data_IF_606517421118
#
_entry.id   IF_606517421118
#
_cell.length_a   1.000
_cell.length_b   1.000
_cell.length_c   1.000
_cell.angle_alpha   90.00
_cell.angle_beta   90.00
_cell.angle_gamma   90.00
#
_symmetry.space_group_name_H-M   'P 1'
#
loop_
_entity.id
_entity.type
_entity.pdbx_description
1 polymer ?
#
# COMPACT_ATOMS: atom_id res chain seq x y z
N UNK A 1 -39.91 16.36 -21.53
CA UNK A 1 -40.32 15.78 -20.48
C UNK A 1 -38.18 14.78 -20.52
N UNK A 2 -38.37 14.42 -20.97
CA UNK A 2 -36.88 13.32 -21.72
C UNK A 2 -35.42 14.25 -21.17
N UNK A 3 -35.74 15.31 -21.80
CA UNK A 3 -34.61 16.41 -21.27
C UNK A 3 -34.21 16.68 -19.69
N UNK A 4 -35.52 17.09 -18.67
CA UNK A 4 -35.30 17.75 -18.06
C UNK A 4 -35.15 16.11 -16.79
N UNK A 5 -35.77 14.81 -17.06
CA UNK A 5 -34.92 14.14 -16.64
C UNK A 5 -33.75 13.68 -16.63
N UNK A 6 -33.03 14.08 -18.16
CA UNK A 6 -31.35 13.57 -18.10
C UNK A 6 -30.81 14.33 -16.86
N UNK A 7 -31.29 15.70 -17.03
CA UNK A 7 -30.43 17.13 -16.51
C UNK A 7 -30.28 16.44 -14.68
N UNK A 8 -31.66 15.94 -14.09
CA UNK A 8 -31.96 15.67 -12.30
C UNK A 8 -31.35 14.57 -12.38
N UNK A 9 -30.95 13.35 -13.52
CA UNK A 9 -29.92 12.05 -13.33
C UNK A 9 -28.49 12.52 -13.16
N UNK A 10 -28.35 13.58 -14.25
CA UNK A 10 -26.83 14.04 -14.02
C UNK A 10 -26.28 14.71 -12.95
N UNK A 11 -27.45 15.48 -12.57
CA UNK A 11 -27.42 16.35 -11.58
C UNK A 11 -26.64 15.88 -9.65
N UNK A 12 -27.79 14.65 -9.55
CA UNK A 12 -28.02 13.36 -8.81
C UNK A 12 -26.65 12.51 -8.85
N UNK A 13 -25.93 12.49 -10.11
CA UNK A 13 -24.48 11.52 -10.57
C UNK A 13 -23.33 12.86 -10.01
N UNK A 14 -23.38 14.02 -10.23
CA UNK A 14 -22.90 14.95 -9.65
C UNK A 14 -22.31 14.85 -8.35
N UNK A 15 -23.40 15.24 -7.38
CA UNK A 15 -23.85 15.14 -6.35
C UNK A 15 -23.34 14.33 -5.45
N UNK A 16 -23.67 12.88 -5.93
CA UNK A 16 -23.10 11.83 -5.49
C UNK A 16 -21.71 11.79 -5.59
N UNK A 17 -20.80 12.20 -6.65
CA UNK A 17 -19.53 12.52 -6.80
C UNK A 17 -18.62 13.34 -6.35
N UNK A 18 -19.42 14.05 -5.78
CA UNK A 18 -19.10 15.33 -4.83
C UNK A 18 -18.84 14.54 -3.46
N UNK A 19 -20.20 13.81 -2.74
CA UNK A 19 -20.15 13.79 -1.60
C UNK A 19 -19.18 12.73 -1.51
N UNK A 20 -19.04 11.59 -2.57
CA UNK A 20 -18.04 10.31 -2.23
C UNK A 20 -16.32 10.86 -1.96
N UNK A 21 -16.05 11.95 -2.94
CA UNK A 21 -14.95 12.72 -3.25
C UNK A 21 -14.67 13.10 -1.48
N UNK A 22 -15.98 13.62 -0.93
CA UNK A 22 -15.45 14.32 0.69
C UNK A 22 -15.38 13.33 1.34
N UNK A 23 -15.75 12.04 1.63
CA UNK A 23 -15.28 10.80 2.18
C UNK A 23 -13.87 10.16 2.06
N UNK A 24 -13.85 9.77 0.68
CA UNK A 24 -12.44 8.78 0.33
C UNK A 24 -11.00 10.03 0.07
N UNK A 25 -11.32 11.47 -0.13
CA UNK A 25 -10.14 12.16 -0.69
C UNK A 25 -9.72 12.25 0.76
N UNK A 26 -8.28 13.18 1.22
CA UNK A 26 -7.95 14.02 2.28
C UNK A 26 -8.46 14.93 2.41
N UNK A 27 -9.06 14.65 3.97
CA UNK A 27 -9.37 16.92 4.06
C UNK A 27 -8.67 17.48 4.41
N UNK A 28 -8.71 18.21 3.32
CA UNK A 28 -8.61 19.72 2.89
C UNK A 28 -8.48 20.56 4.77
N UNK A 29 -6.58 21.16 4.69
CA UNK A 29 -6.41 21.60 6.39
C UNK A 29 -6.14 20.68 7.27
N UNK A 30 -6.80 19.13 7.46
CA UNK A 30 -6.25 18.65 8.02
C UNK A 30 -4.83 17.85 7.71
N UNK A 31 -3.80 17.59 8.76
CA UNK A 31 -2.25 17.22 8.90
C UNK A 31 -2.54 15.49 8.60
N UNK A 32 -1.61 14.79 7.65
CA UNK A 32 -1.39 14.15 7.44
C UNK A 32 -1.96 12.88 8.76
N UNK A 33 -1.10 13.08 9.52
CA UNK A 33 -1.71 12.23 11.15
C UNK A 33 -2.88 12.49 11.83
N UNK A 34 -3.60 13.58 11.47
CA UNK A 34 -4.93 13.40 11.89
C UNK A 34 -6.07 12.85 10.70
N UNK A 35 -6.02 12.34 9.79
CA UNK A 35 -6.41 12.06 8.57
C UNK A 35 -7.08 10.50 8.69
N UNK A 36 -8.11 10.44 8.43
CA UNK A 36 -8.67 9.21 8.21
C UNK A 36 -7.82 7.82 8.18
N UNK A 37 -7.85 6.96 8.80
CA UNK A 37 -6.68 5.63 9.25
C UNK A 37 -6.26 4.93 7.37
N UNK A 38 -8.14 4.86 7.21
CA UNK A 38 -8.26 4.64 5.66
C UNK A 38 -7.10 5.15 4.37
N UNK A 39 -7.53 6.40 4.87
CA UNK A 39 -7.09 7.28 4.25
C UNK A 39 -5.79 8.07 4.31
N UNK A 40 -4.60 7.69 4.90
CA UNK A 40 -3.52 7.57 5.72
C UNK A 40 -2.58 6.47 4.88
N UNK A 41 -3.55 5.32 5.02
CA UNK A 41 -3.18 3.66 4.11
C UNK A 41 -3.74 4.22 2.90
N UNK A 42 -4.69 4.44 2.21
CA UNK A 42 -4.56 5.38 0.69
C UNK A 42 -3.03 5.61 0.79
N UNK A 43 -3.05 6.72 0.97
CA UNK A 43 -1.77 7.73 0.95
C UNK A 43 -0.77 6.91 0.38
N UNK A 44 -0.26 6.09 1.25
CA UNK A 44 0.98 5.32 1.55
C UNK A 44 0.64 4.31 0.21
N UNK A 45 -0.24 3.38 0.10
CA UNK A 45 -0.42 2.40 -1.30
C UNK A 45 -0.14 3.54 -2.31
N UNK A 46 -1.03 4.97 -2.77
CA UNK A 46 -0.73 5.60 -3.77
C UNK A 46 0.66 5.87 -3.83
N UNK A 47 1.55 6.46 -2.97
CA UNK A 47 2.72 6.87 -2.80
C UNK A 47 3.78 5.45 -3.26
N UNK A 48 3.42 4.47 -2.78
CA UNK A 48 4.45 3.22 -2.94
C UNK A 48 4.08 2.81 -4.39
N UNK A 49 2.75 3.16 -5.15
CA UNK A 49 2.07 1.93 -5.87
C UNK A 49 1.23 2.24 -7.36
N UNK A 50 1.26 3.79 -7.05
CA UNK A 50 0.39 4.44 -7.61
C UNK A 50 0.59 4.11 -9.24
N UNK A 51 1.53 4.03 -10.31
CA UNK A 51 1.65 3.43 -11.24
C UNK A 51 1.67 2.12 -11.66
N UNK A 52 1.59 1.35 -10.39
CA UNK A 52 1.24 -0.03 -10.81
C UNK A 52 -0.09 -1.00 -10.83
N UNK A 53 0.11 -2.24 -11.01
CA UNK A 53 -0.99 -2.93 -11.24
C UNK A 53 -2.02 -2.73 -9.96
N UNK A 54 -3.52 -3.41 -10.10
CA UNK A 54 -4.21 -3.02 -8.82
C UNK A 54 -3.35 -4.14 -8.15
N UNK A 55 -2.88 -5.52 -8.86
CA UNK A 55 -2.85 -6.34 -7.27
C UNK A 55 -1.37 -5.91 -6.62
N UNK A 56 -0.56 -5.30 -7.65
CA UNK A 56 0.68 -5.02 -6.97
C UNK A 56 0.36 -3.92 -5.63
N UNK A 57 -0.75 -3.07 -6.06
CA UNK A 57 -1.29 -2.16 -5.00
C UNK A 57 -2.06 -2.93 -3.64
N UNK A 58 -3.02 -3.95 -4.35
CA UNK A 58 -3.00 -4.93 -3.46
C UNK A 58 -1.86 -5.63 -2.42
N UNK A 59 -0.59 -5.70 -2.94
CA UNK A 59 0.33 -6.55 -2.43
C UNK A 59 1.24 -6.11 -1.68
N UNK A 60 1.02 -4.54 -1.59
CA UNK A 60 2.10 -3.33 -0.72
C UNK A 60 0.90 -3.54 0.20
N UNK A 61 -0.39 -3.33 -0.41
CA UNK A 61 -1.29 -3.21 0.84
C UNK A 61 -1.02 -4.41 2.34
N UNK A 62 -1.16 -5.33 1.65
CA UNK A 62 -1.06 -6.52 2.52
C UNK A 62 0.12 -6.28 3.28
N UNK A 63 1.74 -6.05 2.57
CA UNK A 63 2.82 -5.66 3.59
C UNK A 63 2.47 -5.00 4.65
N UNK A 64 1.58 -4.01 4.35
CA UNK A 64 1.60 -3.05 5.39
C UNK A 64 0.54 -3.31 6.39
N UNK A 65 -0.50 -4.35 6.08
CA UNK A 65 -0.94 -5.16 6.99
C UNK A 65 -0.32 -5.87 8.10
N UNK A 66 0.62 -6.78 7.05
CA UNK A 66 1.21 -7.64 8.24
C UNK A 66 2.40 -7.25 8.76
N UNK A 67 3.34 -6.28 8.51
CA UNK A 67 3.65 -4.71 9.45
C UNK A 67 2.62 -4.49 10.95
N UNK A 68 1.15 -4.32 10.61
CA UNK A 68 0.30 -4.00 11.56
C UNK A 68 0.04 -4.76 12.40
N UNK A 69 0.08 -6.26 12.07
CA UNK A 69 -0.09 -7.54 12.51
C UNK A 69 1.45 -8.02 13.62
N UNK A 70 2.04 -8.02 13.00
CA UNK A 70 3.80 -8.31 13.70
C UNK A 70 3.61 -7.26 14.71
N UNK A 71 3.27 -6.16 14.23
CA UNK A 71 4.13 -4.99 15.58
C UNK A 71 2.82 -4.69 16.73
N UNK A 72 1.74 -5.43 16.68
CA UNK A 72 0.26 -5.45 17.00
C UNK A 72 -0.19 -3.82 17.53
N UNK A 73 0.13 -2.60 16.34
CA UNK A 73 -0.03 -1.44 16.15
C UNK A 73 -0.98 -1.16 15.32
N UNK A 74 -1.29 0.31 15.18
CA UNK A 74 -2.73 0.86 14.26
C UNK A 74 -1.76 0.92 12.60
N UNK A 75 -2.99 0.96 11.76
CA UNK A 75 -2.01 1.16 10.67
C UNK A 75 -2.00 2.87 10.13
N UNK A 76 -2.26 4.08 10.92
CA UNK A 76 -1.26 4.89 10.96
C UNK A 76 0.34 5.00 11.70
N UNK A 77 0.31 4.11 12.66
CA UNK A 77 1.36 4.44 13.88
C UNK A 77 2.55 3.32 12.29
N UNK A 78 2.19 2.31 12.25
CA UNK A 78 2.88 1.43 11.40
C UNK A 78 3.61 3.01 10.03
N UNK A 79 2.59 3.26 9.47
CA UNK A 79 2.83 3.86 8.11
C UNK A 79 3.53 5.48 8.35
N UNK A 80 3.60 5.99 9.46
CA UNK A 80 3.86 7.73 10.20
C UNK A 80 5.01 7.13 10.44
N UNK A 81 6.11 5.72 11.07
CA UNK A 81 6.68 5.65 11.34
C UNK A 81 7.94 5.80 11.00
N UNK A 82 8.98 6.56 11.12
CA UNK A 82 10.26 7.26 10.94
C UNK A 82 10.91 6.09 9.79
N UNK A 83 11.42 6.44 8.67
CA UNK A 83 11.76 6.23 7.47
C UNK A 83 11.36 4.89 7.36
N UNK A 84 10.00 4.22 7.47
CA UNK A 84 9.21 2.79 7.02
C UNK A 84 8.79 3.71 5.55
N UNK A 85 8.99 4.50 4.88
CA UNK A 85 7.82 5.07 3.76
C UNK A 85 8.65 6.24 3.68
N UNK A 86 9.36 6.25 2.47
CA UNK A 86 9.58 7.60 1.83
C UNK A 86 8.76 8.74 2.07
N UNK A 87 7.98 8.94 1.01
CA UNK A 87 7.12 9.77 1.51
C UNK A 87 6.34 10.52 1.95
N UNK A 88 6.59 10.24 3.41
CA UNK A 88 6.12 10.61 4.73
C UNK A 88 6.73 11.64 5.47
N UNK A 89 8.17 11.47 4.93
CA UNK A 89 9.29 11.94 6.04
C UNK A 89 8.82 13.86 5.57
N UNK A 90 9.05 14.26 6.75
CA UNK A 90 8.84 16.08 6.86
C UNK A 90 9.36 16.56 6.39
N UNK A 91 10.82 16.29 5.65
CA UNK A 91 11.12 16.66 4.26
C UNK A 91 11.11 16.59 3.60
N UNK A 92 10.54 15.51 3.21
CA UNK A 92 9.83 14.98 1.85
C UNK A 92 9.22 15.63 1.06
N UNK A 93 9.44 16.62 -0.38
CA UNK A 93 8.71 17.48 -0.85
C UNK A 93 7.47 16.71 -1.52
N UNK A 94 7.10 15.39 -1.92
CA UNK A 94 6.37 14.49 -1.80
C UNK A 94 5.72 14.00 -0.94
N UNK A 95 5.45 15.32 0.29
CA UNK A 95 4.67 14.87 1.37
C UNK A 95 3.21 15.35 1.15
N UNK A 96 3.26 16.93 0.70
CA UNK A 96 2.61 17.64 0.47
C UNK A 96 1.04 17.30 -1.12
N UNK A 97 2.13 16.40 -1.85
CA UNK A 97 1.45 16.02 -3.24
C UNK A 97 0.34 14.67 -2.13
N UNK A 98 0.24 14.29 -1.34
CA UNK A 98 -0.37 13.10 -0.81
C UNK A 98 -1.35 14.00 0.39
N UNK A 99 -1.33 14.94 0.39
CA UNK A 99 -3.13 15.68 0.78
C UNK A 99 -3.88 16.38 -0.82
N UNK A 100 -3.16 16.55 -2.13
CA UNK A 100 -3.70 16.50 -2.79
C UNK A 100 -3.25 15.74 -4.09
N UNK A 101 -3.83 14.48 -3.84
CA UNK A 101 -3.48 13.64 -4.95
C UNK A 101 -4.08 13.87 -6.45
N UNK A 102 -5.18 14.31 -6.53
CA UNK A 102 -5.89 14.73 -7.49
C UNK A 102 -5.00 15.75 -8.41
N UNK A 103 -4.26 16.65 -7.90
CA UNK A 103 -3.21 17.65 -8.88
C UNK A 103 -2.45 16.97 -9.78
N UNK A 104 -1.82 15.65 -9.16
CA UNK A 104 -0.63 14.85 -9.45
C UNK A 104 -1.34 13.53 -10.73
N UNK A 105 -2.36 13.11 -10.33
CA UNK A 105 -2.78 11.40 -11.14
C UNK A 105 -4.21 11.67 -10.55
N UNK A 106 -4.86 10.56 -11.51
CA UNK A 106 -6.00 10.81 -12.27
C UNK A 106 -6.97 10.21 -11.13
N UNK A 107 -8.62 10.49 -11.12
CA UNK A 107 -9.52 9.96 -10.15
C UNK A 107 -9.03 8.37 -10.04
N UNK A 108 -9.06 8.05 -11.15
CA UNK A 108 -8.82 6.39 -11.56
C UNK A 108 -7.42 5.64 -10.49
N UNK A 109 -6.70 6.25 -10.44
CA UNK A 109 -5.63 6.12 -9.63
C UNK A 109 -5.73 5.88 -8.54
N UNK A 110 -6.41 7.29 -7.57
CA UNK A 110 -6.84 7.24 -6.74
C UNK A 110 -7.75 6.36 -5.90
N UNK A 111 -8.67 5.65 -6.80
CA UNK A 111 -9.51 5.35 -6.31
C UNK A 111 -9.39 3.94 -6.23
N UNK A 112 -8.26 3.83 -7.37
CA UNK A 112 -7.93 1.73 -7.28
C UNK A 112 -6.47 1.89 -5.75
N UNK A 113 -6.09 2.64 -5.56
CA UNK A 113 -5.47 2.75 -4.34
C UNK A 113 -6.20 2.69 -3.18
N UNK A 114 -7.40 3.23 -3.14
CA UNK A 114 -8.46 3.21 -2.14
C UNK A 114 -9.18 1.90 -1.87
N UNK A 115 -9.53 1.40 -3.14
CA UNK A 115 -10.25 0.38 -3.13
C UNK A 115 -9.57 -1.15 -2.32
N UNK A 116 -8.08 -0.95 -2.93
CA UNK A 116 -6.72 -1.68 -2.05
C UNK A 116 -6.34 -1.49 -1.02
N UNK A 117 -6.89 -0.43 -0.30
CA UNK A 117 -6.89 -0.17 1.21
C UNK A 117 -8.01 -0.57 1.45
N UNK A 118 -9.15 -0.65 1.13
CA UNK A 118 -10.47 -0.80 1.85
C UNK A 118 -10.42 -2.45 1.79
N UNK A 119 -9.94 -3.47 0.78
CA UNK A 119 -10.18 -4.50 0.72
C UNK A 119 -9.24 -5.16 1.56
N UNK A 120 -7.99 -4.49 1.92
CA UNK A 120 -7.05 -5.37 2.70
C UNK A 120 -7.48 -4.95 4.46
N UNK A 121 -8.06 -3.51 4.97
CA UNK A 121 -8.31 -2.73 5.94
C UNK A 121 -9.32 -3.68 6.49
N UNK A 122 -10.40 -4.12 5.45
CA UNK A 122 -11.49 -4.71 5.88
C UNK A 122 -10.88 -6.55 6.02
N UNK A 123 -10.17 -7.02 5.32
CA UNK A 123 -9.56 -8.29 5.65
C UNK A 123 -10.69 -8.93 4.61
N UNK A 124 -10.81 -8.30 3.35
CA UNK A 124 -11.99 -9.09 2.39
C UNK A 124 -11.16 -9.44 1.89
N UNK A 125 -9.82 -9.51 1.14
CA UNK A 125 -8.84 -10.61 0.39
C UNK A 125 -7.65 -10.83 1.06
N UNK A 126 -7.15 -12.09 0.76
CA UNK A 126 -6.23 -12.98 1.65
C UNK A 126 -4.86 -11.99 1.52
N UNK A 127 -4.06 -12.25 2.07
CA UNK A 127 -2.56 -12.06 1.62
C UNK A 127 -1.90 -12.72 0.66
N UNK A 128 -1.80 -11.83 -0.43
CA UNK A 128 -1.36 -12.15 -1.85
C UNK A 128 0.46 -12.76 -1.46
N UNK A 129 1.15 -12.10 -0.77
CA UNK A 129 2.35 -11.52 -0.53
C UNK A 129 3.10 -12.55 0.45
N UNK A 130 2.47 -13.95 0.58
CA UNK A 130 2.99 -14.90 1.46
C UNK A 130 3.44 -14.37 2.65
N UNK A 131 2.62 -13.63 3.14
CA UNK A 131 3.62 -12.98 4.97
C UNK A 131 4.57 -11.98 4.51
N UNK A 132 4.78 -11.43 3.86
CA UNK A 132 5.79 -10.39 2.99
C UNK A 132 5.55 -9.39 4.01
N UNK A 133 7.10 -8.93 4.34
CA UNK A 133 6.73 -7.69 5.60
C UNK A 133 7.93 -6.48 4.59
N UNK A 134 8.27 -6.94 4.02
CA UNK A 134 9.28 -6.01 2.97
C UNK A 134 9.43 -5.93 1.62
N UNK A 135 9.26 -5.23 0.85
CA UNK A 135 9.62 -4.80 -0.58
C UNK A 135 10.97 -4.10 -0.97
N UNK A 136 11.26 -4.14 -2.35
CA UNK A 136 11.68 -3.47 -2.70
C UNK A 136 11.46 -3.17 -4.38
N UNK A 137 11.35 -2.16 -4.78
CA UNK A 137 11.41 -1.96 -6.23
C UNK A 137 12.55 -1.56 -6.83
N UNK A 138 12.71 -1.88 -8.10
CA UNK A 138 14.07 -1.28 -9.22
C UNK A 138 15.46 -2.22 -9.03
N UNK A 139 15.73 -2.15 -9.99
CA UNK A 139 17.35 -3.17 -10.50
C UNK A 139 17.88 -3.20 -9.20
N UNK A 140 18.29 -2.15 -8.04
CA UNK A 140 19.16 -2.00 -6.99
C UNK A 140 18.86 -2.66 -5.98
N UNK A 141 19.32 -3.70 -5.84
CA UNK A 141 19.26 -4.98 -4.51
C UNK A 141 19.21 -4.23 -3.07
N UNK A 142 18.73 -3.73 -1.82
CA UNK A 142 19.12 -3.10 -0.65
C UNK A 142 20.04 -4.13 -0.01
N UNK A 143 20.65 -3.70 0.83
CA UNK A 143 21.95 -4.51 1.74
C UNK A 143 21.14 -5.51 2.56
N UNK A 144 20.12 -4.80 2.95
CA UNK A 144 18.70 -5.70 3.85
C UNK A 144 18.19 -6.84 3.28
N UNK A 145 17.82 -6.56 1.93
CA UNK A 145 17.40 -7.90 1.24
C UNK A 145 18.21 -9.12 1.22
N UNK A 146 19.56 -8.74 1.14
CA UNK A 146 20.46 -10.20 1.43
C UNK A 146 20.06 -11.26 2.03
N UNK A 147 19.87 -10.49 3.61
CA UNK A 147 19.17 -11.65 4.47
C UNK A 147 18.02 -12.23 4.75
N UNK A 148 17.19 -11.74 3.63
CA UNK A 148 15.94 -11.84 3.43
C UNK A 148 15.75 -13.13 2.83
N UNK A 149 14.25 -13.81 3.14
CA UNK A 149 13.37 -14.54 1.60
C UNK A 149 12.86 -13.85 1.04
N UNK A 150 12.69 -14.13 -0.60
CA UNK A 150 11.69 -13.58 -1.41
C UNK A 150 10.33 -14.34 -1.30
N UNK A 151 9.33 -13.89 -1.18
CA UNK A 151 8.03 -14.73 -1.17
C UNK A 151 7.33 -14.88 -2.18
N UNK A 152 7.44 -13.47 -3.15
CA UNK A 152 6.78 -13.03 -4.40
C UNK A 152 7.68 -12.28 -5.05
N UNK A 153 7.64 -11.99 -6.51
CA UNK A 153 8.13 -11.14 -7.90
C UNK A 153 7.40 -10.99 -8.81
N UNK A 154 6.69 -9.69 -8.63
CA UNK A 154 5.93 -9.04 -9.57
C UNK A 154 6.83 -8.39 -10.62
N UNK A 155 5.91 -7.26 -11.46
CA UNK A 155 6.77 -6.54 -12.53
C UNK A 155 7.66 -5.47 -11.77
N UNK A 156 7.48 -4.87 -10.80
CA UNK A 156 7.49 -3.91 -10.16
C UNK A 156 8.47 -3.98 -9.11
N UNK A 157 8.33 -5.42 -8.07
CA UNK A 157 8.36 -5.41 -7.04
C UNK A 157 8.76 -6.76 -6.69
N UNK A 158 10.14 -7.15 -5.45
CA UNK A 158 10.61 -8.57 -4.83
C UNK A 158 9.26 -8.36 -3.66
N UNK A 159 9.04 -8.79 -3.16
CA UNK A 159 7.99 -8.87 -1.63
C UNK A 159 9.41 -9.89 -0.74
N UNK A 160 9.22 -9.68 0.28
CA UNK A 160 10.36 -10.82 1.30
C UNK A 160 9.74 -10.74 2.79
N UNK A 161 9.98 -11.67 3.63
CA UNK A 161 10.12 -12.05 4.92
C UNK A 161 11.22 -11.93 5.47
N UNK A 162 11.61 -12.07 6.55
CA UNK A 162 12.46 -13.01 7.37
C UNK A 162 12.65 -14.21 7.35
N UNK A 163 13.78 -14.70 7.29
CA UNK A 163 14.26 -15.72 7.34
C UNK A 163 13.54 -16.27 9.00
N UNK A 164 12.79 -17.22 8.90
CA UNK A 164 12.33 -17.80 10.57
C UNK A 164 12.77 -19.14 10.47
N UNK A 165 12.93 -19.59 11.38
CA UNK A 165 13.46 -20.73 12.20
C UNK A 165 13.69 -21.87 11.13
N UNK A 166 12.38 -22.15 10.89
CA UNK A 166 12.36 -23.51 9.49
C UNK A 166 13.27 -23.01 8.15
N UNK A 167 13.00 -21.92 7.59
CA UNK A 167 13.97 -21.88 6.67
C UNK A 167 15.29 -21.87 6.99
N UNK A 168 16.31 -21.78 8.19
CA UNK A 168 17.03 -21.93 8.40
C UNK A 168 17.55 -23.20 8.69
N UNK A 169 16.38 -23.84 9.39
CA UNK A 169 16.24 -25.59 9.99
C UNK A 169 17.01 -26.29 8.44
N UNK A 170 16.16 -26.04 6.96
CA UNK A 170 15.95 -26.25 5.84
C UNK A 170 16.61 -25.72 4.95
N UNK A 171 17.60 -24.91 5.85
CA UNK A 171 18.92 -24.18 4.75
C UNK A 171 20.38 -24.96 5.35
N UNK A 172 20.24 -25.46 6.75
CA UNK A 172 21.38 -25.96 7.37
C UNK A 172 21.37 -27.39 6.96
N UNK A 173 20.39 -28.10 6.20
CA UNK A 173 19.75 -29.28 6.00
C UNK A 173 20.19 -29.70 4.52
N UNK A 174 19.95 -28.41 3.45
CA UNK A 174 20.40 -28.84 2.35
C UNK A 174 22.17 -28.32 2.25
N UNK A 175 22.65 -27.46 3.42
CA UNK A 175 24.12 -27.45 2.87
C UNK A 175 24.87 -28.12 3.32
N UNK A 176 24.36 -29.34 4.93
CA UNK A 176 25.35 -30.45 4.93
C UNK A 176 24.76 -31.61 4.17
N UNK A 177 23.83 -31.55 3.52
CA UNK A 177 23.66 -32.68 2.39
C UNK A 177 24.36 -32.30 1.10
N UNK A 178 24.98 -31.40 0.75
CA UNK A 178 25.83 -30.68 -0.47
C UNK A 178 26.90 -30.88 -0.17
N UNK A 179 27.75 -31.05 0.91
CA UNK A 179 29.25 -31.02 1.25
C UNK A 179 29.88 -32.55 1.19
N UNK A 180 28.29 -33.82 0.75
CA UNK A 180 28.43 -35.00 0.91
C UNK A 180 28.86 -35.60 -0.63
N UNK A 181 28.76 -34.80 -1.52
CA UNK A 181 28.85 -34.84 -3.12
C UNK A 181 30.47 -34.22 -2.97
#
# INVERSE_FOLDING_TARGET
>A
MVKKLIVIAHTILILTMLEIKGFILPKKGLEIEKQHPLIIFTMCIWGEARGCSFWEQVDVANVIRNRVKKMKKSYPDVILQRKQFSCFNKSDPNREKLLTPLKYDSWKIWISCFCAAELIYNNIIPDSTYGATHYYSGERVPYWAKEMVVTKETKHFKFLKERDKEYMYRFKKRVKNGKNN
#
